data_IF_166516061340
#
_entry.id   IF_166516061340
#
_cell.length_a   1.000
_cell.length_b   1.000
_cell.length_c   1.000
_cell.angle_alpha   90.00
_cell.angle_beta   90.00
_cell.angle_gamma   90.00
#
_symmetry.space_group_name_H-M   'P 1'
#
loop_
_entity.id
_entity.type
_entity.pdbx_description
1 polymer ?
#
# COMPACT_ATOMS: atom_id res chain seq x y z
N UNK A 1 21.56 -57.00 26.76
CA UNK A 1 22.18 -56.27 25.83
C UNK A 1 21.26 -54.88 25.66
N UNK A 2 20.25 -54.21 26.37
CA UNK A 2 19.50 -53.54 26.29
C UNK A 2 19.49 -52.07 25.63
N UNK A 3 19.69 -52.00 23.89
CA UNK A 3 20.06 -50.31 23.73
C UNK A 3 18.92 -49.42 23.79
N UNK A 4 18.76 -48.33 24.55
CA UNK A 4 17.65 -47.69 24.65
C UNK A 4 17.72 -46.52 23.61
N UNK A 5 16.89 -46.22 22.57
CA UNK A 5 16.89 -45.39 21.65
C UNK A 5 16.32 -44.05 21.87
N UNK A 6 16.96 -42.99 22.57
CA UNK A 6 16.73 -41.93 23.13
C UNK A 6 15.71 -41.02 22.50
N UNK A 7 14.41 -41.07 22.38
CA UNK A 7 13.70 -39.97 22.05
C UNK A 7 14.35 -38.59 22.14
N UNK A 8 14.73 -38.32 20.85
CA UNK A 8 14.53 -36.68 20.89
C UNK A 8 13.42 -35.83 20.61
N UNK A 9 13.50 -35.14 21.74
CA UNK A 9 12.17 -34.24 21.74
C UNK A 9 11.97 -32.98 20.78
N UNK A 10 11.55 -33.30 19.78
CA UNK A 10 11.48 -32.03 18.96
C UNK A 10 10.73 -30.72 19.66
N UNK A 11 11.34 -30.26 20.37
CA UNK A 11 10.78 -28.46 20.23
C UNK A 11 10.38 -27.69 19.93
N UNK A 12 9.15 -28.13 18.92
CA UNK A 12 8.79 -26.91 17.61
C UNK A 12 8.60 -25.61 18.75
N UNK A 13 9.53 -24.97 18.91
CA UNK A 13 9.60 -23.13 18.88
C UNK A 13 8.81 -22.63 18.21
N UNK A 14 7.51 -22.84 17.77
CA UNK A 14 6.64 -21.71 17.80
C UNK A 14 6.70 -20.41 18.17
N UNK A 15 8.30 -19.93 17.21
CA UNK A 15 7.98 -18.41 17.45
C UNK A 15 6.77 -17.96 17.07
N UNK A 16 5.43 -17.72 18.06
CA UNK A 16 4.36 -16.53 17.56
C UNK A 16 5.24 -15.40 17.07
N UNK A 17 5.39 -15.08 15.40
CA UNK A 17 5.87 -14.01 14.86
C UNK A 17 4.75 -13.21 15.69
N UNK A 18 5.26 -11.85 16.09
CA UNK A 18 4.52 -10.89 16.57
C UNK A 18 3.77 -10.31 15.22
N UNK A 19 2.09 -10.01 15.37
CA UNK A 19 2.09 -9.66 14.02
C UNK A 19 1.81 -8.05 13.99
N UNK A 20 1.74 -7.49 12.19
CA UNK A 20 1.83 -6.70 12.14
C UNK A 20 0.32 -6.36 11.81
N UNK A 21 -0.10 -4.94 11.82
CA UNK A 21 -1.31 -4.49 11.73
C UNK A 21 -1.50 -3.86 10.39
N UNK A 22 -2.35 -4.54 9.49
CA UNK A 22 -2.59 -4.11 8.50
C UNK A 22 -3.67 -3.21 8.44
N UNK A 23 -3.44 -2.17 8.07
CA UNK A 23 -4.53 -1.03 7.57
C UNK A 23 -4.85 -0.33 6.09
N UNK A 24 -5.70 -0.62 5.49
CA UNK A 24 -6.08 -0.21 4.21
C UNK A 24 -7.65 0.22 3.87
N UNK A 25 -7.55 0.60 2.79
CA UNK A 25 -9.33 1.24 2.89
C UNK A 25 -10.59 0.30 2.86
N UNK A 26 -10.48 -0.66 2.35
CA UNK A 26 -11.31 -1.82 1.90
C UNK A 26 -11.21 -3.15 2.71
N UNK A 27 -12.02 -3.90 2.68
CA UNK A 27 -11.51 -5.03 3.08
C UNK A 27 -10.99 -6.19 1.98
N UNK A 28 -10.72 -5.48 0.87
CA UNK A 28 -10.67 -5.93 -0.46
C UNK A 28 -8.49 -5.86 -0.44
N UNK A 29 -8.51 -4.57 -0.16
CA UNK A 29 -6.97 -3.98 -0.53
C UNK A 29 -6.41 -4.49 1.15
N UNK A 30 -7.55 -4.36 2.31
CA UNK A 30 -7.09 -4.82 3.32
C UNK A 30 -5.98 -6.46 3.63
N UNK A 31 -7.07 -7.33 2.85
CA UNK A 31 -6.81 -8.25 2.31
C UNK A 31 -5.03 -8.80 1.88
N UNK A 32 -5.15 -7.68 0.28
CA UNK A 32 -4.16 -7.78 -0.80
C UNK A 32 -2.50 -7.31 0.16
N UNK A 33 -2.79 -6.53 1.29
CA UNK A 33 -1.77 -5.96 2.37
C UNK A 33 -1.68 -6.71 2.81
N UNK A 34 -2.59 -7.56 3.60
CA UNK A 34 -2.40 -9.27 4.31
C UNK A 34 -1.08 -10.09 3.92
N UNK A 35 -1.73 -10.36 2.68
CA UNK A 35 -1.03 -11.32 1.51
C UNK A 35 0.16 -11.10 1.13
N UNK A 36 0.35 -9.27 1.03
CA UNK A 36 1.40 -8.79 0.06
C UNK A 36 2.50 -9.36 1.65
N UNK A 37 2.27 -9.09 3.28
CA UNK A 37 3.45 -9.83 3.99
C UNK A 37 3.32 -10.93 4.15
N UNK A 38 2.44 -11.89 3.58
CA UNK A 38 2.35 -13.26 3.90
C UNK A 38 3.32 -13.59 3.04
N UNK A 39 3.32 -13.17 1.57
CA UNK A 39 4.12 -13.41 0.40
C UNK A 39 5.87 -13.08 0.92
N UNK A 40 6.28 -12.69 2.14
CA UNK A 40 7.67 -12.20 2.84
C UNK A 40 7.34 -13.23 4.14
N UNK A 41 6.36 -13.99 4.24
CA UNK A 41 6.64 -14.74 5.23
C UNK A 41 6.23 -14.12 6.68
N UNK A 42 5.89 -13.31 6.64
CA UNK A 42 5.08 -11.99 7.63
C UNK A 42 3.38 -12.35 8.45
N UNK A 43 3.39 -11.80 9.53
CA UNK A 43 1.89 -12.46 9.95
C UNK A 43 1.18 -10.84 10.08
N UNK A 44 -0.01 -10.61 8.92
CA UNK A 44 -1.20 -9.48 8.92
C UNK A 44 -1.96 -9.87 9.55
N UNK A 45 -2.91 -8.79 10.41
CA UNK A 45 -3.95 -8.59 11.02
C UNK A 45 -4.37 -7.69 9.96
N UNK A 46 -5.64 -7.89 9.38
CA UNK A 46 -6.60 -6.88 8.96
C UNK A 46 -7.46 -6.02 9.32
N UNK A 47 -7.56 -4.59 9.30
CA UNK A 47 -8.20 -3.38 9.74
C UNK A 47 -8.62 -2.31 9.13
N UNK A 48 -9.84 -3.10 7.98
CA UNK A 48 -10.36 -1.91 7.01
C UNK A 48 -10.85 -0.78 7.40
N UNK A 49 -10.91 0.33 7.33
CA UNK A 49 -11.15 1.63 7.59
C UNK A 49 -12.72 2.06 7.08
N UNK A 50 -12.97 1.52 5.94
CA UNK A 50 -14.22 1.02 5.24
C UNK A 50 -14.33 0.29 4.85
N UNK A 51 -16.31 0.29 4.19
CA UNK A 51 -16.65 -1.32 3.80
C UNK A 51 -16.52 -1.56 2.85
N UNK A 52 -15.92 -0.33 1.66
CA UNK A 52 -16.65 -0.06 0.12
C UNK A 52 -15.55 1.44 -0.05
N UNK A 53 -14.83 0.96 -1.52
CA UNK A 53 -14.16 2.67 -1.73
C UNK A 53 -14.98 3.36 -1.97
N UNK A 54 -16.53 3.69 -1.78
CA UNK A 54 -17.30 5.22 -1.66
C UNK A 54 -17.26 5.45 -0.44
N UNK A 55 -17.45 4.64 0.63
CA UNK A 55 -17.35 5.38 2.17
C UNK A 55 -16.00 5.34 2.44
N UNK A 56 -14.65 4.96 1.80
CA UNK A 56 -13.09 5.00 1.79
C UNK A 56 -13.20 6.61 1.17
N UNK A 57 -14.10 6.87 0.17
CA UNK A 57 -13.77 8.36 -0.15
C UNK A 57 -14.68 9.51 0.87
N UNK A 58 -15.54 8.86 1.28
CA UNK A 58 -16.21 9.86 1.86
C UNK A 58 -14.98 10.41 3.35
N UNK A 59 -14.75 9.06 3.90
CA UNK A 59 -13.66 9.31 5.12
C UNK A 59 -12.79 10.40 4.14
N UNK A 60 -11.91 10.07 3.52
CA UNK A 60 -11.05 11.16 3.08
C UNK A 60 -11.43 12.32 3.01
N UNK A 61 -12.66 13.16 2.30
CA UNK A 61 -12.58 13.86 3.10
C UNK A 61 -13.65 15.11 3.95
N UNK A 62 -13.85 13.98 5.24
CA UNK A 62 -14.32 14.07 6.34
C UNK A 62 -13.06 15.15 7.27
N UNK A 63 -13.18 15.98 8.66
CA UNK A 63 -12.50 16.41 8.81
C UNK A 63 -11.07 15.89 9.13
N UNK A 64 -10.30 16.29 10.00
CA UNK A 64 -9.02 15.91 10.09
C UNK A 64 -8.95 15.34 11.50
N UNK A 65 -9.83 15.58 12.02
CA UNK A 65 -9.98 15.30 13.80
C UNK A 65 -10.73 14.09 13.83
N UNK A 66 -11.61 13.78 12.84
CA UNK A 66 -12.15 12.45 12.87
C UNK A 66 -11.30 11.56 11.84
N UNK A 67 -10.74 11.97 10.90
CA UNK A 67 -9.94 11.20 10.52
C UNK A 67 -9.04 10.36 11.83
N UNK A 68 -8.13 11.30 12.02
CA UNK A 68 -7.22 10.92 12.79
C UNK A 68 -7.49 9.89 14.15
N UNK A 69 -8.67 10.97 14.61
CA UNK A 69 -9.63 9.95 15.69
C UNK A 69 -9.30 8.32 15.70
N UNK A 70 -10.22 8.17 14.54
CA UNK A 70 -10.74 6.70 13.31
C UNK A 70 -9.53 6.13 13.12
N UNK A 71 -8.03 6.95 13.20
CA UNK A 71 -7.27 5.89 12.61
C UNK A 71 -6.37 5.27 14.18
N UNK A 72 -6.37 5.92 15.37
CA UNK A 72 -5.78 5.98 16.45
C UNK A 72 -6.79 4.82 16.74
N UNK A 73 -8.05 4.96 16.83
CA UNK A 73 -8.61 4.14 17.64
C UNK A 73 -8.95 2.71 16.95
N UNK A 74 -8.16 2.50 15.74
CA UNK A 74 -7.93 1.46 14.79
C UNK A 74 -6.31 0.88 15.45
N UNK A 75 -5.35 1.53 15.32
CA UNK A 75 -3.99 1.75 15.87
C UNK A 75 -4.31 0.91 17.56
N UNK A 76 -5.61 1.43 17.94
CA UNK A 76 -5.27 0.87 19.78
C UNK A 76 -5.53 -0.54 19.83
N UNK A 77 -7.02 -0.50 18.34
CA UNK A 77 -7.51 -2.18 18.84
C UNK A 77 -6.43 -2.94 18.44
N UNK A 78 -5.80 -2.64 17.46
CA UNK A 78 -4.25 -3.59 17.24
C UNK A 78 -3.54 -3.82 17.91
N UNK A 79 -2.81 -2.93 18.96
CA UNK A 79 -1.74 -3.07 20.11
C UNK A 79 -3.15 -3.98 20.63
N UNK A 80 -4.14 -3.68 21.14
CA UNK A 80 -4.79 -4.74 22.34
C UNK A 80 -4.90 -6.31 21.72
N UNK A 81 -4.42 -6.62 20.10
CA UNK A 81 -4.23 -7.63 19.58
C UNK A 81 -2.91 -8.28 19.77
N UNK A 82 -2.20 -7.49 19.75
CA UNK A 82 -0.72 -7.62 20.31
C UNK A 82 0.24 -7.20 19.04
N UNK A 83 -0.08 -6.42 18.27
CA UNK A 83 0.31 -5.67 17.28
C UNK A 83 1.62 -4.63 17.69
N UNK A 84 2.62 -4.47 17.02
CA UNK A 84 4.30 -3.24 17.50
C UNK A 84 4.13 -2.98 16.17
N UNK A 85 3.80 -3.16 15.50
CA UNK A 85 4.13 -2.84 13.81
C UNK A 85 2.84 -2.20 13.25
N UNK A 86 2.60 -1.61 12.26
CA UNK A 86 1.08 -1.40 11.34
C UNK A 86 2.34 -0.94 10.13
N UNK A 87 1.51 -1.25 9.09
CA UNK A 87 1.80 -1.60 7.57
C UNK A 87 0.80 -0.95 6.69
N UNK A 88 0.52 0.44 6.74
CA UNK A 88 -0.66 1.08 6.39
C UNK A 88 -0.88 1.24 4.30
N UNK A 89 -1.23 -0.25 4.29
CA UNK A 89 -1.56 -0.54 2.78
C UNK A 89 -2.50 0.16 2.02
N UNK A 90 -2.27 1.74 2.23
CA UNK A 90 -3.30 2.46 1.37
C UNK A 90 -2.69 4.25 1.25
N UNK A 91 -2.84 4.30 0.16
CA UNK A 91 -1.94 5.77 -0.57
C UNK A 91 -2.99 6.96 0.04
N UNK A 92 -4.00 6.92 -0.07
CA UNK A 92 -5.06 7.76 0.25
C UNK A 92 -5.17 7.76 1.50
N UNK A 93 -5.23 7.04 2.46
CA UNK A 93 -5.59 6.91 3.69
C UNK A 93 -3.92 7.65 4.43
N UNK A 94 -2.79 7.13 3.81
CA UNK A 94 -1.40 8.14 4.21
C UNK A 94 -1.54 9.62 3.77
N UNK A 95 -2.13 9.89 2.61
CA UNK A 95 -2.30 10.93 1.93
C UNK A 95 -3.17 11.72 3.18
N UNK A 96 -4.35 11.87 3.86
CA UNK A 96 -5.12 12.05 4.60
C UNK A 96 -5.04 12.24 5.87
N UNK A 97 -4.05 11.52 6.68
CA UNK A 97 -3.85 11.20 8.07
C UNK A 97 -2.05 11.00 8.46
N UNK A 98 -1.95 12.10 9.33
CA UNK A 98 -0.22 12.41 9.67
C UNK A 98 -0.17 11.09 10.30
N UNK A 99 0.44 10.36 10.30
CA UNK A 99 0.92 9.13 10.82
C UNK A 99 1.95 9.55 12.19
N UNK A 100 2.50 10.54 11.95
CA UNK A 100 3.86 10.86 12.94
C UNK A 100 3.68 10.88 14.35
N UNK A 101 2.69 11.84 14.49
CA UNK A 101 2.21 11.75 15.91
C UNK A 101 1.22 10.65 16.52
N UNK A 102 0.71 10.24 15.41
CA UNK A 102 -0.05 8.43 16.02
C UNK A 102 1.24 7.40 16.03
N UNK A 103 2.03 7.23 15.62
CA UNK A 103 3.18 6.48 15.82
C UNK A 103 4.28 6.89 17.35
N UNK A 104 4.34 8.39 17.63
CA UNK A 104 4.39 8.44 18.89
C UNK A 104 3.48 8.09 19.93
N UNK A 105 2.26 8.28 20.15
CA UNK A 105 1.31 8.05 21.03
C UNK A 105 1.19 7.04 21.39
N UNK A 106 1.07 5.98 19.89
CA UNK A 106 0.89 4.16 20.06
C UNK A 106 2.00 3.62 20.10
N UNK A 107 3.34 4.06 20.37
CA UNK A 107 4.65 3.97 20.07
C UNK A 107 4.65 2.23 19.25
N UNK A 108 3.95 2.47 18.14
CA UNK A 108 4.02 1.59 16.69
C UNK A 108 4.73 1.93 16.15
N UNK A 109 5.76 0.93 15.44
CA UNK A 109 6.57 1.41 14.20
C UNK A 109 5.60 1.53 13.37
N UNK A 110 5.17 2.35 12.14
CA UNK A 110 4.52 2.29 10.96
C UNK A 110 4.94 2.98 9.97
N UNK A 111 4.76 2.47 8.87
CA UNK A 111 4.95 2.22 7.77
C UNK A 111 4.35 2.42 6.33
N UNK A 112 4.65 3.82 5.80
CA UNK A 112 3.22 4.05 4.77
C UNK A 112 4.03 3.97 3.32
N UNK A 113 3.47 4.12 2.46
CA UNK A 113 3.24 4.12 1.02
C UNK A 113 4.33 5.91 0.59
N UNK A 114 4.04 6.74 1.65
CA UNK A 114 4.63 7.97 1.35
C UNK A 114 6.05 7.72 2.19
N UNK A 115 6.88 7.11 2.68
CA UNK A 115 7.81 6.70 3.04
C UNK A 115 8.95 6.62 2.18
N UNK A 116 8.13 5.69 1.40
CA UNK A 116 8.76 5.01 -0.05
C UNK A 116 8.94 6.18 -0.92
N UNK A 117 7.95 7.23 -1.09
CA UNK A 117 7.92 7.91 -1.69
C UNK A 117 8.99 9.13 -1.94
N UNK A 118 8.86 9.25 -0.30
CA UNK A 118 10.42 10.38 0.06
C UNK A 118 11.66 10.07 -0.62
N UNK A 119 11.63 8.40 -0.70
CA UNK A 119 13.51 7.84 -0.78
C UNK A 119 13.57 7.82 -2.65
N UNK A 120 12.20 7.51 -3.26
CA UNK A 120 11.97 7.67 -4.39
C UNK A 120 12.43 8.76 -5.12
N UNK A 121 11.85 9.68 -4.54
CA UNK A 121 11.48 11.24 -5.54
C UNK A 121 12.70 11.53 -6.15
N UNK A 122 14.41 11.61 -5.40
CA UNK A 122 15.33 12.08 -5.86
C UNK A 122 16.12 11.03 -6.77
N UNK A 123 15.55 10.19 -7.34
CA UNK A 123 15.98 8.71 -7.88
C UNK A 123 15.21 9.73 -9.51
N UNK A 124 14.43 10.34 -9.43
CA UNK A 124 14.27 10.32 -10.86
C UNK A 124 13.59 11.75 -11.24
N UNK A 125 13.83 12.15 -12.71
CA UNK A 125 13.19 13.64 -12.88
C UNK A 125 11.83 13.92 -13.44
N UNK A 126 11.42 12.63 -13.82
CA UNK A 126 10.25 12.97 -14.11
C UNK A 126 9.35 11.47 -14.19
N UNK A 127 8.32 11.76 -13.51
CA UNK A 127 7.28 10.71 -13.41
C UNK A 127 6.27 10.59 -13.62
N UNK A 128 5.50 9.46 -13.88
CA UNK A 128 4.26 9.40 -14.35
C UNK A 128 3.18 8.74 -13.00
N UNK A 129 2.22 8.64 -12.81
CA UNK A 129 1.51 8.70 -11.38
C UNK A 129 0.25 8.26 -11.68
N UNK A 130 -0.45 7.56 -11.41
CA UNK A 130 -1.63 7.07 -11.57
C UNK A 130 -2.11 6.82 -10.21
N UNK A 131 -3.49 6.95 -9.44
CA UNK A 131 -4.08 6.98 -8.40
C UNK A 131 -5.65 6.54 -8.49
N UNK A 132 -5.88 6.24 -7.16
CA UNK A 132 -7.07 5.86 -7.41
C UNK A 132 -8.34 6.92 -7.18
N UNK A 133 -7.79 7.84 -6.59
CA UNK A 133 -8.95 9.36 -6.99
C UNK A 133 -8.01 10.76 -6.73
N UNK A 134 -8.54 12.06 -7.02
CA UNK A 134 -7.92 13.02 -6.65
C UNK A 134 -7.03 13.12 -4.97
N UNK A 135 -7.56 13.13 -4.22
CA UNK A 135 -7.12 13.34 -2.50
C UNK A 135 -5.85 12.28 -3.01
N UNK A 136 -5.81 11.00 -3.42
CA UNK A 136 -4.54 10.21 -3.44
C UNK A 136 -3.68 11.21 -4.10
N UNK A 137 -4.05 11.37 -5.51
CA UNK A 137 -2.80 11.93 -6.17
C UNK A 137 -2.36 12.95 -5.88
N UNK A 138 -3.24 13.90 -5.00
CA UNK A 138 -2.57 15.44 -4.76
C UNK A 138 -1.49 15.10 -3.54
N UNK A 139 -1.84 13.53 -2.48
CA UNK A 139 -1.31 13.50 -1.64
C UNK A 139 0.07 13.38 -1.65
N UNK A 140 0.23 11.95 -2.46
CA UNK A 140 1.48 11.95 -2.98
C UNK A 140 2.29 12.62 -4.19
N UNK A 141 1.64 13.52 -4.72
CA UNK A 141 2.74 14.53 -5.58
C UNK A 141 3.21 15.66 -4.43
N UNK A 142 2.16 16.39 -3.56
CA UNK A 142 3.03 16.61 -2.46
C UNK A 142 4.47 15.72 -1.90
N UNK A 143 4.17 14.77 -1.62
CA UNK A 143 5.01 14.15 -1.12
C UNK A 143 6.11 13.63 -1.33
N UNK A 144 6.28 13.76 -2.66
CA UNK A 144 7.49 13.41 -3.48
C UNK A 144 7.71 15.29 -4.00
N UNK A 145 6.93 16.25 -4.59
CA UNK A 145 7.69 17.44 -4.36
C UNK A 145 8.35 18.40 -3.17
N UNK A 146 7.88 18.00 -2.01
CA UNK A 146 8.01 18.19 -0.65
C UNK A 146 9.88 17.47 -0.59
N UNK A 147 9.43 16.65 -1.18
CA UNK A 147 11.16 15.36 -1.12
C UNK A 147 12.11 15.80 -2.32
N UNK A 148 11.54 16.34 -3.66
CA UNK A 148 12.28 17.05 -4.59
C UNK A 148 11.42 17.93 -5.13
N UNK A 149 11.50 19.53 -5.18
CA UNK A 149 10.80 20.31 -5.82
C UNK A 149 11.16 20.15 -7.50
N UNK A 150 12.29 19.64 -7.75
CA UNK A 150 12.63 19.81 -9.08
C UNK A 150 12.00 18.60 -9.98
N UNK A 151 11.10 17.13 -9.36
CA UNK A 151 10.43 16.43 -9.81
C UNK A 151 9.10 17.27 -11.03
N UNK A 152 9.34 16.73 -12.04
CA UNK A 152 8.31 17.12 -13.36
C UNK A 152 7.21 15.62 -12.82
N UNK A 153 6.20 15.96 -12.64
CA UNK A 153 4.97 14.92 -11.99
C UNK A 153 3.64 15.12 -13.55
N UNK A 154 3.75 14.02 -13.71
CA UNK A 154 1.96 14.10 -14.79
C UNK A 154 1.40 12.86 -13.99
N UNK A 155 0.11 13.34 -13.39
CA UNK A 155 -0.65 12.29 -12.97
C UNK A 155 -2.38 12.16 -13.48
N UNK A 156 -2.77 11.01 -13.04
CA UNK A 156 -4.47 10.46 -13.92
C UNK A 156 -4.78 9.71 -12.70
N UNK A 157 -6.10 9.94 -12.62
CA UNK A 157 -6.66 9.27 -11.46
C UNK A 157 -8.19 8.17 -12.24
N UNK A 158 -7.65 6.45 -11.56
CA UNK A 158 -8.19 5.35 -12.10
C UNK A 158 -9.29 4.72 -11.40
N UNK A 159 -10.01 5.30 -10.21
CA UNK A 159 -11.39 4.87 -10.04
C UNK A 159 -12.25 4.15 -10.11
N UNK A 160 -12.51 3.81 -11.87
CA UNK A 160 -12.89 2.67 -12.10
C UNK A 160 -12.37 1.66 -12.25
N UNK A 161 -11.12 1.56 -12.47
CA UNK A 161 -10.02 0.77 -12.59
C UNK A 161 -10.20 -0.28 -10.99
N UNK A 162 -10.11 0.53 -9.70
CA UNK A 162 -10.72 0.12 -8.40
C UNK A 162 -12.06 -0.38 -8.43
N UNK A 163 -12.91 -0.07 -9.15
CA UNK A 163 -13.94 -1.01 -8.96
C UNK A 163 -14.03 -1.95 -9.23
N UNK A 164 -13.07 -2.14 -10.93
CA UNK A 164 -13.33 -3.42 -11.39
C UNK A 164 -13.04 -4.58 -11.01
N UNK A 165 -11.81 -4.08 -9.99
CA UNK A 165 -10.45 -5.14 -8.77
C UNK A 165 -11.55 -5.63 -7.81
N UNK A 166 -12.17 -4.74 -6.86
CA UNK A 166 -13.06 -4.95 -6.41
C UNK A 166 -14.04 -5.91 -6.52
N UNK A 167 -15.03 -5.73 -7.96
CA UNK A 167 -15.69 -6.98 -8.50
C UNK A 167 -15.35 -8.09 -9.18
N UNK A 168 -13.82 -8.52 -8.93
CA UNK A 168 -12.96 -9.45 -9.09
C UNK A 168 -13.04 -9.95 -10.37
N UNK A 169 -12.84 -8.77 -10.86
CA UNK A 169 -12.53 -8.85 -12.92
C UNK A 169 -11.02 -8.98 -13.16
N UNK A 170 -11.06 -9.83 -13.51
CA UNK A 170 -9.81 -10.14 -14.37
C UNK A 170 -8.35 -9.28 -14.93
N UNK A 171 -7.45 -9.67 -14.51
CA UNK A 171 -6.22 -8.13 -14.43
C UNK A 171 -6.20 -8.34 -15.95
N UNK A 172 -6.06 -9.25 -16.95
CA UNK A 172 -5.94 -9.19 -18.47
C UNK A 172 -7.60 -8.52 -19.04
N UNK A 173 -8.84 -8.66 -18.78
CA UNK A 173 -9.80 -8.21 -19.03
C UNK A 173 -9.57 -6.57 -18.75
N UNK A 174 -9.09 -6.27 -16.91
CA UNK A 174 -8.79 -4.94 -16.98
C UNK A 174 -8.18 -3.95 -17.13
N UNK A 175 -6.99 -4.48 -17.62
CA UNK A 175 -6.10 -4.06 -18.64
C UNK A 175 -6.58 -3.40 -19.77
N UNK A 176 -7.42 -4.35 -20.57
CA UNK A 176 -7.69 -4.59 -22.08
C UNK A 176 -8.77 -3.02 -21.60
N UNK A 177 -10.13 -3.02 -20.62
CA UNK A 177 -11.20 -2.34 -20.47
C UNK A 177 -11.06 -0.85 -20.33
N UNK A 178 -9.73 -0.79 -19.31
CA UNK A 178 -9.43 0.64 -18.82
C UNK A 178 -8.49 1.09 -19.78
N UNK A 179 -7.98 0.46 -20.93
CA UNK A 179 -7.02 0.68 -22.00
C UNK A 179 -5.80 1.35 -21.15
N UNK A 180 -5.57 0.76 -20.39
CA UNK A 180 -3.86 1.05 -19.64
C UNK A 180 -2.84 0.99 -20.04
N UNK A 181 -2.90 -0.07 -21.17
CA UNK A 181 -1.29 0.04 -21.82
C UNK A 181 -1.36 1.15 -22.58
N UNK A 182 -2.72 1.96 -23.21
CA UNK A 182 -2.60 3.41 -24.11
C UNK A 182 -2.08 4.47 -22.86
N UNK A 183 -2.91 4.17 -21.70
CA UNK A 183 -2.40 5.41 -20.53
C UNK A 183 -0.67 5.25 -20.56
N UNK A 184 -0.18 4.09 -20.25
CA UNK A 184 0.96 4.14 -20.12
C UNK A 184 1.93 4.40 -21.12
N UNK A 185 1.49 4.17 -22.37
CA UNK A 185 2.42 4.79 -23.51
C UNK A 185 1.84 6.39 -23.59
N UNK A 186 1.36 6.52 -23.35
CA UNK A 186 0.80 8.58 -23.40
C UNK A 186 1.94 9.28 -22.07
N UNK A 187 2.04 8.44 -21.27
CA UNK A 187 2.96 8.90 -19.95
C UNK A 187 4.34 8.85 -20.88
N UNK A 188 4.70 7.78 -21.39
CA UNK A 188 5.95 7.79 -22.05
C UNK A 188 6.12 8.43 -23.04
N UNK A 189 4.94 8.94 -24.07
CA UNK A 189 5.10 9.87 -25.01
C UNK A 189 5.21 11.08 -24.59
N UNK A 190 4.96 11.67 -23.62
CA UNK A 190 5.19 12.40 -22.27
C UNK A 190 6.71 12.86 -21.89
N UNK A 191 7.54 11.63 -21.81
CA UNK A 191 8.72 11.61 -21.30
C UNK A 191 8.94 11.38 -19.96
N UNK A 192 7.91 10.26 -19.18
CA UNK A 192 8.05 9.56 -18.03
C UNK A 192 9.35 8.61 -17.96
N UNK A 193 9.96 8.98 -17.08
CA UNK A 193 11.06 7.85 -16.64
C UNK A 193 10.65 6.30 -16.38
N UNK A 194 9.27 6.79 -15.29
CA UNK A 194 8.53 5.69 -15.00
C UNK A 194 7.29 5.89 -14.70
N UNK A 195 6.37 4.94 -14.06
CA UNK A 195 5.02 5.00 -14.07
C UNK A 195 4.42 4.14 -12.55
N UNK A 196 4.41 5.51 -11.80
CA UNK A 196 3.46 4.65 -10.11
C UNK A 196 2.81 4.41 -10.02
N UNK A 197 2.60 3.12 -9.40
CA UNK A 197 1.28 2.43 -9.30
C UNK A 197 0.64 2.96 -7.94
N UNK A 198 0.55 4.38 -7.89
CA UNK A 198 0.02 5.11 -6.31
C UNK A 198 -1.38 4.74 -5.83
N UNK A 199 -2.11 3.89 -6.18
CA UNK A 199 -3.11 2.93 -5.75
C UNK A 199 -2.78 1.34 -5.20
N UNK A 200 -3.03 0.82 -3.83
CA UNK A 200 -2.51 -0.52 -3.17
C UNK A 200 -3.63 -1.32 -4.05
N UNK A 201 -4.35 -1.06 -4.38
CA UNK A 201 -5.17 -2.23 -5.33
C UNK A 201 -4.66 -2.48 -6.95
N UNK A 202 -3.96 -1.49 -7.62
CA UNK A 202 -3.00 -1.63 -8.85
C UNK A 202 -1.61 -2.43 -8.75
N UNK A 203 -1.43 -3.29 -8.16
CA UNK A 203 -0.67 -4.43 -7.81
C UNK A 203 -1.31 -5.27 -8.51
N UNK A 204 -2.40 -5.72 -7.87
CA UNK A 204 -3.34 -6.99 -8.91
C UNK A 204 -3.26 -6.70 -10.62
N UNK A 205 -3.06 -5.64 -11.48
CA UNK A 205 -3.00 -6.03 -12.85
C UNK A 205 -1.45 -5.57 -13.15
N UNK A 206 -0.47 -5.14 -12.18
CA UNK A 206 1.02 -5.00 -12.39
C UNK A 206 1.43 -5.82 -13.53
N UNK A 207 1.52 -7.33 -13.27
CA UNK A 207 2.26 -8.22 -13.95
C UNK A 207 1.36 -7.97 -15.36
N UNK A 208 0.16 -7.98 -15.61
CA UNK A 208 -0.77 -8.00 -16.78
C UNK A 208 -0.40 -6.69 -17.90
N UNK A 209 -0.28 -5.45 -16.92
CA UNK A 209 0.06 -4.14 -17.89
C UNK A 209 1.94 -4.25 -18.51
N UNK A 210 3.00 -4.55 -17.35
CA UNK A 210 4.14 -4.98 -17.34
C UNK A 210 4.31 -5.53 -18.87
N UNK A 211 3.87 -6.97 -19.00
CA UNK A 211 3.84 -7.50 -20.10
C UNK A 211 3.66 -6.55 -21.54
N UNK A 212 2.88 -5.49 -21.36
CA UNK A 212 2.01 -4.36 -22.73
C UNK A 212 2.76 -2.86 -22.56
N UNK A 213 3.30 -2.79 -21.82
CA UNK A 213 4.53 -1.29 -21.82
C UNK A 213 5.84 -1.14 -21.20
N UNK A 214 6.53 -0.87 -22.35
CA UNK A 214 7.89 -0.48 -21.69
C UNK A 214 8.17 0.73 -20.82
N UNK A 215 7.32 1.57 -20.28
CA UNK A 215 7.42 1.93 -19.47
C UNK A 215 7.49 1.12 -18.03
N UNK A 216 8.97 1.30 -17.04
CA UNK A 216 9.02 0.71 -15.89
C UNK A 216 7.83 1.40 -14.89
N UNK A 217 7.66 0.37 -14.00
CA UNK A 217 5.76 0.01 -13.17
C UNK A 217 6.60 0.34 -12.07
N UNK A 218 6.36 0.96 -11.20
CA UNK A 218 6.77 1.27 -9.63
C UNK A 218 5.27 0.86 -9.00
N UNK A 219 6.16 0.00 -7.97
CA UNK A 219 5.27 -0.54 -6.61
C UNK A 219 5.57 -0.34 -5.86
N UNK A 220 5.21 0.50 -4.57
CA UNK A 220 5.91 0.73 -3.79
C UNK A 220 6.03 -0.77 -2.60
N UNK A 221 5.02 -1.23 -2.39
CA UNK A 221 4.82 -2.36 -1.43
C UNK A 221 6.15 -3.37 -1.42
N UNK A 222 6.77 -3.31 -2.52
CA UNK A 222 8.13 -4.45 -1.88
C UNK A 222 8.99 -3.30 -0.96
N UNK A 223 9.07 -2.42 -1.49
CA UNK A 223 9.96 -1.69 -0.45
C UNK A 223 9.46 -1.22 0.91
N UNK A 224 8.38 -1.09 0.97
CA UNK A 224 7.33 -1.19 2.30
C UNK A 224 7.61 -2.28 3.52
N UNK A 225 7.43 -3.89 2.49
CA UNK A 225 7.94 -4.62 3.24
C UNK A 225 9.08 -5.00 3.72
N UNK A 226 9.83 -4.73 2.96
CA UNK A 226 11.96 -4.57 3.29
C UNK A 226 11.57 -3.57 4.82
N UNK A 227 11.24 -2.43 4.69
CA UNK A 227 11.28 -1.26 5.88
C UNK A 227 10.25 -1.89 7.16
N UNK A 228 9.54 -2.67 6.60
CA UNK A 228 8.73 -2.79 7.98
C UNK A 228 9.31 -4.13 8.45
N UNK A 229 10.26 -5.07 7.88
CA UNK A 229 11.43 -6.22 8.45
C UNK A 229 12.50 -5.39 9.36
N UNK A 230 13.07 -3.93 8.89
CA UNK A 230 13.85 -3.60 9.70
C UNK A 230 13.55 -3.46 11.56
#
# INVERSE_FOLDING_TARGET
MSTAISAKSWSDTMHTRIPIAVLAGTPVDTRMGVECLAKAGLTGLAFPMASDPRRQTAFQISSQAEKTAAVLAVLEQARAQGCQKAFVYCNSLSSSVDFTPLAAETGMDIVTPLDIYRELAPRYRRLGLIAANAQGLAGIERTLLAADPKLDLLGACMLPAVLSIEAGEPPEALVERHRLPELAEWFRLCGMEALVLGCTHFPYFKDALAKRTSLPLIDPAEEMVRRIME
#
